data_IF_021207249767
#
_entry.id   IF_021207249767
#
_cell.length_a   1.000
_cell.length_b   1.000
_cell.length_c   1.000
_cell.angle_alpha   90.00
_cell.angle_beta   90.00
_cell.angle_gamma   90.00
#
_symmetry.space_group_name_H-M   'P 1'
#
loop_
_entity.id
_entity.type
_entity.pdbx_description
1 polymer ?
#
# COMPACT_ATOMS: atom_id res chain seq x y z
N UNK A 1 -34.15 30.72 70.50
CA UNK A 1 -35.11 29.40 70.81
C UNK A 1 -35.54 28.90 69.63
N UNK A 2 -34.93 27.89 68.49
CA UNK A 2 -34.65 27.00 69.09
C UNK A 2 -33.50 26.18 67.89
N UNK A 3 -32.59 25.96 67.82
CA UNK A 3 -32.07 25.08 66.64
C UNK A 3 -32.27 23.66 66.35
N UNK A 4 -32.58 23.52 65.09
CA UNK A 4 -32.03 22.01 65.24
C UNK A 4 -31.56 21.44 63.41
N UNK A 5 -30.51 21.39 63.23
CA UNK A 5 -29.91 20.46 62.24
C UNK A 5 -29.83 19.07 61.70
N UNK A 6 -30.16 18.80 60.53
CA UNK A 6 -30.15 17.77 60.06
C UNK A 6 -29.54 17.54 58.75
N UNK A 7 -28.21 17.29 58.51
CA UNK A 7 -27.45 16.54 57.77
C UNK A 7 -28.32 15.20 57.17
N UNK A 8 -27.95 15.18 55.61
CA UNK A 8 -27.46 14.10 54.99
C UNK A 8 -27.90 14.16 53.39
N UNK A 9 -26.60 13.87 52.71
CA UNK A 9 -26.34 13.12 51.58
C UNK A 9 -27.32 13.04 50.21
N UNK A 10 -27.02 13.38 49.26
CA UNK A 10 -26.80 12.60 48.08
C UNK A 10 -27.44 13.07 47.16
N UNK A 11 -27.30 13.84 46.18
CA UNK A 11 -27.00 13.18 44.87
C UNK A 11 -26.66 14.66 43.84
N UNK A 12 -25.30 14.59 43.68
CA UNK A 12 -24.35 15.60 42.36
C UNK A 12 -25.17 14.83 41.68
N UNK A 13 -26.22 15.52 40.68
CA UNK A 13 -26.51 15.21 38.84
C UNK A 13 -25.08 15.58 38.39
N UNK A 14 -24.05 15.00 37.83
CA UNK A 14 -23.24 14.92 37.08
C UNK A 14 -23.91 15.50 35.65
N UNK A 15 -23.73 16.84 35.67
CA UNK A 15 -24.40 17.21 33.78
C UNK A 15 -22.96 17.14 33.25
N UNK A 16 -23.10 16.33 32.58
CA UNK A 16 -21.21 16.17 31.51
C UNK A 16 -21.99 15.64 30.08
N UNK A 17 -23.35 15.43 29.58
CA UNK A 17 -23.41 14.53 28.34
C UNK A 17 -22.78 16.00 27.70
N UNK A 18 -21.20 16.28 27.19
CA UNK A 18 -20.63 16.32 25.88
C UNK A 18 -21.09 16.05 24.95
N UNK A 19 -22.17 15.98 24.08
CA UNK A 19 -22.69 15.46 22.94
C UNK A 19 -21.73 16.18 22.12
N UNK A 20 -20.47 15.50 21.93
CA UNK A 20 -19.16 16.09 20.61
C UNK A 20 -19.83 15.64 19.67
N UNK A 21 -20.32 16.64 18.85
CA UNK A 21 -21.11 16.39 17.38
C UNK A 21 -19.61 16.01 16.80
N UNK A 22 -19.32 15.09 16.53
CA UNK A 22 -18.65 14.60 15.67
C UNK A 22 -18.49 14.77 14.26
N UNK A 23 -19.58 15.38 13.55
CA UNK A 23 -20.12 15.53 12.68
C UNK A 23 -19.29 17.02 11.92
N UNK A 24 -18.76 17.84 13.12
CA UNK A 24 -18.24 19.21 12.24
C UNK A 24 -16.85 18.91 12.09
N UNK A 25 -16.03 18.27 11.85
CA UNK A 25 -14.67 17.74 11.74
C UNK A 25 -14.43 17.76 10.59
N UNK A 26 -15.35 17.35 9.62
CA UNK A 26 -15.04 16.79 8.24
C UNK A 26 -15.56 17.75 6.92
N UNK A 27 -14.78 18.54 6.01
CA UNK A 27 -15.16 19.44 5.17
C UNK A 27 -16.37 18.77 4.40
N UNK A 28 -17.30 19.25 3.67
CA UNK A 28 -18.16 18.58 2.56
C UNK A 28 -17.30 18.34 1.61
N UNK A 29 -16.46 19.18 1.57
CA UNK A 29 -15.93 17.91 0.30
C UNK A 29 -15.07 16.48 0.55
N UNK A 30 -14.78 16.24 1.82
CA UNK A 30 -13.71 15.41 1.89
C UNK A 30 -15.27 14.14 2.06
N UNK A 31 -16.13 14.47 2.46
CA UNK A 31 -17.35 13.35 2.78
C UNK A 31 -17.87 13.36 1.15
N UNK A 32 -17.60 14.34 0.11
CA UNK A 32 -18.25 14.00 -1.23
C UNK A 32 -17.31 12.95 -2.18
N UNK A 33 -15.94 13.42 -1.54
CA UNK A 33 -14.79 13.20 -2.10
C UNK A 33 -14.91 11.28 -1.47
N UNK A 34 -15.21 10.78 -0.22
CA UNK A 34 -15.59 9.84 -0.06
C UNK A 34 -16.43 8.73 -0.28
N UNK A 35 -17.29 9.57 -0.65
CA UNK A 35 -18.72 8.93 -1.43
C UNK A 35 -18.79 8.75 -3.11
N UNK A 36 -17.71 9.42 -3.50
CA UNK A 36 -16.90 9.37 -5.18
C UNK A 36 -16.36 8.54 -5.16
N UNK A 37 -15.37 8.02 -4.00
CA UNK A 37 -14.44 6.41 -3.89
C UNK A 37 -15.32 4.96 -3.40
N UNK A 38 -15.89 5.58 -2.07
CA UNK A 38 -17.13 4.27 -2.21
C UNK A 38 -17.76 3.76 -3.35
N UNK A 39 -18.33 4.38 -4.43
CA UNK A 39 -19.34 4.26 -5.29
C UNK A 39 -18.20 3.52 -6.44
N UNK A 40 -17.06 3.97 -6.81
CA UNK A 40 -16.31 3.65 -7.43
C UNK A 40 -15.66 2.30 -7.07
N UNK A 41 -15.43 1.97 -5.82
CA UNK A 41 -15.02 0.67 -5.08
C UNK A 41 -16.07 -0.26 -5.32
N UNK A 42 -17.70 0.29 -5.33
CA UNK A 42 -19.07 -0.48 -5.79
C UNK A 42 -19.08 -0.83 -7.52
N UNK A 43 -18.00 -0.35 -8.51
CA UNK A 43 -18.36 -0.39 -9.40
C UNK A 43 -18.21 -2.12 -9.95
N UNK A 44 -19.06 -3.09 -10.13
CA UNK A 44 -19.48 -3.98 -10.95
C UNK A 44 -18.17 -4.45 -11.83
N UNK A 45 -17.88 -3.49 -12.72
CA UNK A 45 -16.77 -3.65 -13.88
C UNK A 45 -15.47 -3.51 -13.23
N UNK A 46 -15.17 -2.86 -12.63
CA UNK A 46 -14.02 -3.19 -11.70
C UNK A 46 -13.65 -4.04 -11.00
N UNK A 47 -14.68 -4.51 -10.42
CA UNK A 47 -14.50 -5.77 -9.09
C UNK A 47 -14.27 -7.01 -9.62
N UNK A 48 -15.01 -6.87 -11.00
CA UNK A 48 -15.33 -8.39 -12.03
C UNK A 48 -14.12 -8.58 -13.09
N UNK A 49 -13.16 -7.93 -12.64
CA UNK A 49 -11.59 -8.00 -13.28
C UNK A 49 -11.01 -8.82 -12.54
N UNK A 50 -10.52 -9.92 -13.50
CA UNK A 50 -10.08 -11.09 -13.22
C UNK A 50 -8.57 -11.33 -12.42
N UNK A 51 -7.92 -9.87 -12.42
CA UNK A 51 -6.73 -9.68 -11.74
C UNK A 51 -6.65 -8.72 -11.38
N UNK A 52 -6.33 -8.39 -10.29
CA UNK A 52 -5.80 -6.72 -10.20
C UNK A 52 -4.06 -6.60 -9.44
N UNK A 53 -3.56 -5.05 -10.15
CA UNK A 53 -2.33 -5.23 -9.74
C UNK A 53 -2.03 -3.86 -9.41
N UNK A 54 -1.37 -4.21 -7.96
CA UNK A 54 -1.50 -2.65 -7.03
C UNK A 54 0.27 -2.32 -6.47
N UNK A 55 0.48 -1.44 -6.49
CA UNK A 55 2.09 -1.07 -5.96
C UNK A 55 1.91 0.03 -5.04
N UNK A 56 2.37 0.40 -4.04
CA UNK A 56 2.45 1.23 -3.27
C UNK A 56 4.11 1.44 -2.44
N UNK A 57 4.57 2.69 -1.83
CA UNK A 57 5.42 2.58 -0.73
C UNK A 57 5.32 1.60 0.71
N UNK A 58 6.35 1.60 1.03
CA UNK A 58 6.12 0.96 2.73
C UNK A 58 5.57 2.39 3.43
N UNK A 59 5.57 3.53 3.30
CA UNK A 59 4.41 4.50 3.96
C UNK A 59 2.99 4.34 3.56
N UNK A 60 2.69 3.40 2.62
CA UNK A 60 1.12 3.32 2.57
C UNK A 60 0.91 4.09 1.14
N UNK A 61 1.63 5.08 0.72
CA UNK A 61 1.48 6.21 -0.54
C UNK A 61 1.21 5.32 -1.78
N UNK A 62 0.26 5.06 -2.37
CA UNK A 62 0.07 4.63 -3.96
C UNK A 62 0.61 5.40 -4.59
N UNK A 63 0.89 4.08 -5.47
CA UNK A 63 2.45 4.14 -6.97
C UNK A 63 1.35 4.15 -8.20
N UNK A 64 0.92 3.00 -8.31
CA UNK A 64 0.16 2.34 -9.31
C UNK A 64 -0.76 1.62 -9.11
N UNK A 65 -1.71 1.71 -9.76
CA UNK A 65 -2.89 0.67 -9.94
C UNK A 65 -3.21 0.08 -11.42
N UNK A 66 -3.85 -1.41 -11.51
CA UNK A 66 -3.71 -1.44 -13.17
C UNK A 66 -5.01 -0.88 -13.75
N UNK A 67 -5.96 -0.94 -13.03
CA UNK A 67 -7.35 -0.39 -12.96
C UNK A 67 -7.87 0.54 -11.94
N UNK A 68 -8.69 1.91 -12.03
CA UNK A 68 -8.83 2.79 -11.18
C UNK A 68 -7.75 3.60 -11.26
N UNK A 69 -7.77 4.97 -10.75
CA UNK A 69 -6.86 5.75 -10.13
C UNK A 69 -6.40 5.51 -9.01
N UNK A 70 -5.13 5.46 -8.95
CA UNK A 70 -4.71 5.51 -7.39
C UNK A 70 -5.11 6.37 -6.34
N UNK A 71 -5.19 7.96 -6.35
CA UNK A 71 -6.30 8.68 -5.80
C UNK A 71 -7.72 8.15 -5.64
N UNK A 72 -8.42 7.04 -6.19
CA UNK A 72 -9.51 7.04 -5.36
C UNK A 72 -9.79 5.25 -4.54
N UNK A 73 -8.41 5.22 -4.68
CA UNK A 73 -8.02 3.93 -4.11
C UNK A 73 -6.95 3.88 -2.56
N UNK A 74 -7.33 4.77 -2.46
CA UNK A 74 -5.94 5.42 -1.59
C UNK A 74 -6.62 4.74 0.07
N UNK A 75 -7.44 4.02 0.63
CA UNK A 75 -8.11 3.31 1.28
C UNK A 75 -7.72 2.36 0.98
N UNK A 76 -7.84 1.40 0.19
CA UNK A 76 -7.33 0.79 -0.12
C UNK A 76 -5.81 0.10 0.20
N UNK A 77 -5.06 1.19 -0.53
CA UNK A 77 -3.87 1.26 -0.09
C UNK A 77 -3.34 0.77 1.06
N UNK A 78 -3.70 1.88 1.81
CA UNK A 78 -3.88 2.02 3.41
C UNK A 78 -4.37 0.36 4.00
N UNK A 79 -4.87 0.05 3.84
CA UNK A 79 -5.38 -1.62 4.35
C UNK A 79 -4.32 -2.57 3.83
N UNK A 80 -3.95 -2.31 2.48
CA UNK A 80 -2.58 -3.59 1.99
C UNK A 80 -1.74 -3.25 2.85
N UNK A 81 -1.40 -2.09 3.09
CA UNK A 81 0.15 -1.38 3.87
C UNK A 81 -0.48 -1.72 5.34
N UNK A 82 -1.77 -1.79 6.08
CA UNK A 82 -1.90 -2.07 7.53
C UNK A 82 -1.76 -3.76 8.02
N UNK A 83 -2.09 -4.37 6.36
CA UNK A 83 -1.85 -5.69 6.71
C UNK A 83 -0.09 -5.98 6.71
N UNK A 84 0.84 -5.51 5.89
CA UNK A 84 1.60 -5.47 5.91
C UNK A 84 2.57 -5.86 7.27
N UNK A 85 2.07 -4.50 8.06
CA UNK A 85 2.49 -3.82 8.71
C UNK A 85 2.58 -4.73 9.96
N UNK A 86 1.20 -5.35 9.88
CA UNK A 86 0.89 -6.38 10.99
C UNK A 86 1.58 -7.26 11.74
N UNK A 87 1.85 -7.67 10.22
CA UNK A 87 2.42 -9.07 9.88
C UNK A 87 3.99 -9.33 10.61
N UNK A 88 4.86 -7.88 10.12
CA UNK A 88 5.77 -7.69 10.13
C UNK A 88 6.41 -7.12 11.63
N UNK A 89 4.97 -6.48 12.58
CA UNK A 89 5.40 -6.59 14.29
C UNK A 89 5.62 -7.70 14.42
N UNK A 90 5.05 -9.06 14.19
CA UNK A 90 5.40 -10.26 14.50
C UNK A 90 6.49 -10.79 13.93
N UNK A 91 7.84 -10.26 12.98
CA UNK A 91 8.97 -10.68 12.56
C UNK A 91 8.60 -11.64 11.84
N UNK A 92 7.66 -11.44 11.25
CA UNK A 92 7.56 -12.50 9.80
C UNK A 92 6.79 -11.36 8.30
N UNK A 93 6.84 -12.08 7.61
CA UNK A 93 6.24 -11.36 6.06
C UNK A 93 5.34 -12.18 5.37
N UNK A 94 4.51 -11.53 5.46
CA UNK A 94 3.24 -11.94 4.38
C UNK A 94 3.15 -12.05 3.06
N UNK A 95 3.28 -13.11 2.82
CA UNK A 95 3.44 -13.67 1.12
C UNK A 95 2.02 -14.45 0.58
N UNK A 96 0.69 -14.48 1.13
CA UNK A 96 -0.55 -14.13 0.33
C UNK A 96 -1.76 -14.78 1.49
N UNK A 97 -2.29 -13.85 1.27
CA UNK A 97 -4.14 -14.63 1.48
C UNK A 97 -4.69 -15.21 0.56
N UNK A 98 -5.87 -16.13 1.10
CA UNK A 98 -6.17 -17.25 0.31
C UNK A 98 -7.88 -16.75 0.99
N UNK A 99 -8.80 -17.03 -0.38
CA UNK A 99 -10.34 -16.28 0.29
C UNK A 99 -11.06 -17.15 -0.52
N UNK A 100 -11.12 -17.55 -0.49
CA UNK A 100 -12.15 -19.14 -1.62
C UNK A 100 -11.47 -18.35 -2.36
N UNK A 101 -11.94 -18.54 -4.06
CA UNK A 101 -11.46 -18.51 -5.48
C UNK A 101 -10.65 -17.25 -5.57
N UNK A 102 -10.10 -16.58 -4.26
CA UNK A 102 -9.48 -15.01 -4.35
C UNK A 102 -8.05 -15.22 -3.51
N UNK A 103 -7.13 -15.52 -4.74
CA UNK A 103 -5.63 -14.89 -3.76
C UNK A 103 -4.94 -14.07 -4.18
N UNK A 104 -4.43 -13.51 -2.93
CA UNK A 104 -3.97 -12.12 -2.69
C UNK A 104 -2.23 -12.59 -2.13
N UNK A 105 -1.83 -11.95 -3.09
CA UNK A 105 -0.15 -12.00 -3.51
C UNK A 105 0.76 -10.92 -2.97
N UNK A 106 1.63 -10.53 -2.03
CA UNK A 106 2.04 -9.70 -1.79
C UNK A 106 3.74 -10.02 -1.75
N UNK A 107 4.46 -8.83 -2.17
CA UNK A 107 6.17 -8.54 -3.15
C UNK A 107 6.49 -7.64 -2.42
N UNK A 108 7.54 -7.97 -0.84
CA UNK A 108 7.79 -6.91 -0.39
C UNK A 108 9.36 -6.71 -0.85
N UNK A 109 9.80 -5.54 -1.31
CA UNK A 109 11.10 -5.07 -1.88
C UNK A 109 11.77 -3.93 -1.54
N UNK A 110 11.94 -3.95 -0.43
CA UNK A 110 13.04 -2.36 0.10
C UNK A 110 11.09 -1.53 0.70
N UNK A 111 11.22 -0.36 -0.05
CA UNK A 111 10.63 0.33 0.40
C UNK A 111 9.20 -0.17 -0.89
N UNK A 112 9.23 -0.92 -1.49
CA UNK A 112 7.99 -0.86 -2.55
C UNK A 112 7.46 -2.27 -2.45
N UNK A 113 6.20 -1.85 -2.04
CA UNK A 113 5.14 -3.04 -1.69
C UNK A 113 4.30 -3.36 -3.00
N UNK A 114 4.14 -5.05 -3.37
CA UNK A 114 3.47 -5.45 -4.83
C UNK A 114 2.61 -6.20 -4.75
N UNK A 115 1.43 -5.94 -5.12
CA UNK A 115 0.34 -6.79 -4.31
C UNK A 115 -0.90 -6.85 -5.97
N UNK A 116 -0.83 -8.79 -5.96
CA UNK A 116 -1.29 -9.02 -6.88
C UNK A 116 -2.66 -9.53 -6.14
N UNK A 117 -4.23 -9.41 -6.62
CA UNK A 117 -5.67 -10.16 -6.00
C UNK A 117 -5.90 -10.64 -8.06
N UNK A 118 -5.81 -12.23 -7.39
CA UNK A 118 -6.46 -12.85 -8.55
C UNK A 118 -7.64 -13.75 -8.13
N UNK A 119 -8.65 -13.55 -8.86
CA UNK A 119 -10.40 -14.72 -8.91
C UNK A 119 -10.01 -15.49 -10.16
N UNK A 120 -9.09 -16.04 -10.70
CA UNK A 120 -8.61 -17.33 -11.42
C UNK A 120 -7.36 -18.05 -10.97
N UNK A 121 -7.47 -19.14 -11.52
CA UNK A 121 -6.69 -20.19 -11.16
C UNK A 121 -4.92 -19.98 -11.91
N UNK A 122 -4.32 -19.03 -11.00
CA UNK A 122 -2.93 -18.39 -10.91
C UNK A 122 -2.33 -19.20 -9.44
N UNK A 123 -1.54 -19.83 -9.84
CA UNK A 123 -0.68 -20.31 -8.23
C UNK A 123 0.07 -18.99 -7.57
N UNK A 124 0.46 -19.14 -6.55
CA UNK A 124 0.61 -18.28 -6.11
C UNK A 124 2.53 -17.80 -6.39
N UNK A 125 3.24 -18.88 -6.62
CA UNK A 125 4.51 -18.84 -7.57
C UNK A 125 4.13 -17.61 -8.96
N UNK A 126 2.96 -18.47 -9.80
CA UNK A 126 3.06 -17.51 -11.19
C UNK A 126 2.98 -15.89 -10.79
N UNK A 127 1.94 -15.88 -9.74
CA UNK A 127 1.44 -14.21 -9.34
C UNK A 127 3.06 -13.67 -8.49
N UNK A 128 3.34 -14.17 -8.07
CA UNK A 128 4.47 -13.89 -7.51
C UNK A 128 6.04 -13.34 -8.72
N UNK A 129 5.87 -14.04 -9.54
CA UNK A 129 6.91 -14.09 -10.48
C UNK A 129 6.04 -13.11 -11.39
N UNK A 130 5.12 -12.90 -11.70
CA UNK A 130 4.85 -11.42 -11.96
C UNK A 130 5.12 -10.08 -11.43
N UNK A 131 4.98 -10.14 -9.97
CA UNK A 131 5.33 -9.25 -9.30
C UNK A 131 7.02 -8.98 -9.42
N UNK A 132 7.52 -9.79 -9.47
CA UNK A 132 8.89 -9.46 -9.85
C UNK A 132 9.27 -9.28 -11.33
N UNK A 133 8.41 -9.27 -12.48
CA UNK A 133 8.80 -8.98 -13.44
C UNK A 133 8.46 -7.02 -13.33
N UNK A 134 7.30 -7.03 -12.40
CA UNK A 134 7.25 -5.38 -12.42
C UNK A 134 7.38 -5.14 -11.41
N UNK A 135 8.74 -5.05 -10.66
CA UNK A 135 9.74 -5.25 -9.73
C UNK A 135 10.68 -4.41 -10.84
N UNK A 136 10.72 -5.21 -11.25
CA UNK A 136 12.24 -5.27 -12.41
C UNK A 136 12.35 -4.56 -13.29
N UNK A 137 11.13 -4.20 -14.02
CA UNK A 137 10.55 -3.13 -14.94
C UNK A 137 10.60 -1.81 -14.15
N UNK A 138 10.13 -1.47 -13.29
CA UNK A 138 10.37 -0.21 -12.14
C UNK A 138 11.96 0.23 -12.02
N UNK A 139 12.96 -0.89 -11.54
CA UNK A 139 14.30 -0.89 -11.33
C UNK A 139 14.81 -0.28 -12.53
N UNK A 140 14.12 -1.40 -13.79
CA UNK A 140 15.05 -0.81 -15.25
C UNK A 140 14.73 0.51 -15.67
N UNK A 141 13.50 1.12 -15.29
CA UNK A 141 13.09 2.54 -15.84
C UNK A 141 13.66 3.81 -14.88
N UNK A 142 14.05 3.12 -13.77
CA UNK A 142 14.05 4.24 -12.61
C UNK A 142 15.95 4.18 -13.08
N UNK A 143 16.77 3.20 -13.02
CA UNK A 143 17.53 3.11 -13.28
C UNK A 143 18.27 3.92 -14.48
N UNK A 144 17.58 3.37 -15.91
CA UNK A 144 18.16 4.07 -16.92
C UNK A 144 17.96 5.17 -16.90
N UNK A 145 16.74 6.19 -16.35
CA UNK A 145 16.51 7.43 -16.25
C UNK A 145 17.91 7.86 -15.46
N UNK A 146 18.34 7.63 -14.39
CA UNK A 146 19.36 7.80 -13.76
C UNK A 146 20.84 7.68 -14.37
N UNK A 147 20.75 6.35 -14.93
CA UNK A 147 21.99 6.44 -16.20
C UNK A 147 22.48 7.38 -16.62
N UNK A 148 21.36 7.85 -18.06
CA UNK A 148 20.99 8.67 -18.47
C UNK A 148 21.55 10.38 -18.44
N UNK A 149 20.91 10.68 -16.93
CA UNK A 149 21.15 11.87 -16.08
C UNK A 149 22.33 12.10 -16.23
N UNK A 150 23.35 11.07 -15.54
CA UNK A 150 24.67 11.15 -15.56
C UNK A 150 25.52 11.21 -16.51
N UNK A 151 24.87 11.09 -17.70
CA UNK A 151 25.88 11.15 -18.75
C UNK A 151 25.78 12.33 -19.24
N UNK A 152 24.50 13.03 -19.03
CA UNK A 152 24.11 14.07 -19.69
C UNK A 152 24.88 15.52 -18.96
N UNK A 153 24.84 15.00 -17.54
CA UNK A 153 26.00 16.44 -16.56
C UNK A 153 26.82 15.97 -16.70
N UNK A 154 27.54 14.75 -16.53
CA UNK A 154 29.18 14.23 -17.00
C UNK A 154 29.48 13.45 -18.14
N UNK A 155 29.77 14.11 -18.87
CA UNK A 155 29.83 13.17 -20.54
C UNK A 155 31.43 12.13 -20.49
N UNK A 156 32.23 12.60 -19.61
CA UNK A 156 33.53 11.22 -19.20
C UNK A 156 33.45 11.33 -18.10
N UNK A 157 31.90 10.80 -17.61
CA UNK A 157 31.68 9.52 -16.60
C UNK A 157 32.12 8.27 -17.06
N UNK A 158 32.95 7.99 -16.55
CA UNK A 158 33.14 6.12 -16.41
C UNK A 158 32.38 5.24 -15.62
N UNK A 159 31.63 4.64 -16.54
CA UNK A 159 30.17 3.43 -16.10
C UNK A 159 31.14 2.25 -15.42
N UNK A 160 32.54 1.56 -15.36
CA UNK A 160 33.14 0.76 -15.40
C UNK A 160 33.07 0.90 -13.53
N UNK A 161 33.05 2.22 -12.95
CA UNK A 161 32.95 2.19 -11.71
C UNK A 161 31.83 2.14 -11.28
N UNK A 162 30.91 1.99 -11.90
CA UNK A 162 29.74 1.48 -11.48
C UNK A 162 29.21 0.11 -11.55
N UNK A 163 29.83 -0.62 -12.40
CA UNK A 163 29.67 -1.81 -12.82
C UNK A 163 30.85 -3.40 -12.19
N UNK A 164 32.35 -2.25 -11.29
CA UNK A 164 32.96 -3.45 -10.51
C UNK A 164 32.44 -4.11 -9.66
N UNK A 165 32.74 -5.32 -10.04
CA UNK A 165 32.27 -6.92 -8.88
C UNK A 165 31.16 -7.34 -9.70
N UNK A 166 30.45 -6.68 -10.78
CA UNK A 166 29.71 -7.51 -11.37
C UNK A 166 30.15 -7.97 -13.15
N UNK A 167 30.72 -8.01 -13.36
CA UNK A 167 31.66 -8.71 -14.29
C UNK A 167 30.98 -10.26 -14.39
N UNK A 168 31.49 -10.87 -13.38
CA UNK A 168 31.54 -12.51 -13.39
C UNK A 168 30.13 -12.75 -13.63
N UNK A 169 28.73 -11.74 -13.14
CA UNK A 169 27.77 -12.09 -12.93
C UNK A 169 27.09 -11.53 -14.46
N UNK A 170 27.96 -10.78 -15.56
CA UNK A 170 27.52 -11.02 -16.48
C UNK A 170 28.01 -12.07 -17.88
N UNK A 171 29.40 -12.36 -17.15
CA UNK A 171 29.73 -13.58 -17.89
C UNK A 171 29.24 -14.46 -17.60
N UNK A 172 28.38 -14.84 -16.29
CA UNK A 172 28.08 -15.80 -16.03
C UNK A 172 26.45 -16.01 -16.97
N UNK A 173 25.16 -14.45 -16.95
CA UNK A 173 24.45 -14.58 -17.74
C UNK A 173 24.91 -14.95 -19.29
N UNK A 174 26.17 -14.89 -20.03
CA UNK A 174 26.39 -15.36 -21.17
C UNK A 174 27.06 -16.73 -21.63
N UNK A 175 27.30 -17.68 -20.56
CA UNK A 175 27.41 -18.58 -20.29
C UNK A 175 26.51 -20.29 -19.87
N UNK A 176 25.14 -18.91 -20.02
CA UNK A 176 23.59 -19.94 -19.56
C UNK A 176 23.41 -20.42 -21.59
N UNK A 177 24.32 -21.64 -21.80
CA UNK A 177 23.84 -22.43 -22.76
C UNK A 177 24.07 -23.87 -22.97
#
# INVERSE_FOLDING_TARGET
>A
MEESVKESLGNGKLNDSADVNLSNVIDENDLESLQIDEDFMNNPEWKEKNKHIFILSSAGKPVYSRYGSEDRLVTLFGVMQALVSFVQDSDDVIQSIHAGDCVIVFLIKGPIILVAVSQIYESVDQLSLQLRYVYNQIVSILTLKQLTKIFDERRNFDLRRLLTGSERLIDHILNFT
#
